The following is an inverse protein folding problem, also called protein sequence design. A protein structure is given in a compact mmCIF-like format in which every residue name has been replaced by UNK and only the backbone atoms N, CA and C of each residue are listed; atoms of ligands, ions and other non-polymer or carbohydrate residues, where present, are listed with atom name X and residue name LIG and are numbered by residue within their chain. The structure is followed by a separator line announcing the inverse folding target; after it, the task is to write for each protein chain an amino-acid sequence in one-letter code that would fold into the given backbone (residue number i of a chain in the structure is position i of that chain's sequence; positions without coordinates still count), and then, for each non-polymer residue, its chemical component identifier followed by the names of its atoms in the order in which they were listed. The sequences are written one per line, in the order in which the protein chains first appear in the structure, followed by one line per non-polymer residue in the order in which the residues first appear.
data_IF_142316229112
#
_entry.id   IF_142316229112
#
_cell.length_a   1.000
_cell.length_b   1.000
_cell.length_c   1.000
_cell.angle_alpha   90.00
_cell.angle_beta   90.00
_cell.angle_gamma   90.00
#
_symmetry.space_group_name_H-M   'P 1'
#
loop_
_entity.id
_entity.type
_entity.pdbx_description
1 polymer ?
#
# COMPACT_ATOMS: atom_id res chain seq x y z
N UNK A 1 7.26 -12.11 11.13
CA UNK A 1 5.67 -10.69 10.94
C UNK A 1 5.65 -11.11 11.90
N UNK A 2 4.88 -12.21 12.68
CA UNK A 2 4.08 -12.30 14.30
C UNK A 2 4.87 -11.42 15.24
N UNK A 3 5.81 -11.72 15.30
CA UNK A 3 6.73 -10.95 16.76
C UNK A 3 6.40 -9.67 16.83
N UNK A 4 6.29 -8.46 15.22
CA UNK A 4 6.36 -7.38 15.43
C UNK A 4 4.69 -6.92 15.50
N UNK A 5 4.09 -7.31 14.64
CA UNK A 5 2.81 -7.53 15.02
C UNK A 5 2.13 -7.48 16.03
N UNK A 6 2.49 -8.56 16.95
CA UNK A 6 2.29 -8.65 18.73
C UNK A 6 3.35 -7.86 19.35
N UNK A 7 4.02 -7.15 18.94
CA UNK A 7 4.80 -5.80 19.47
C UNK A 7 4.23 -4.48 19.23
N UNK A 8 3.33 -4.50 18.45
CA UNK A 8 2.19 -3.71 18.19
C UNK A 8 2.07 -2.45 16.73
N UNK A 9 3.46 -3.15 15.82
CA UNK A 9 3.26 -2.89 14.44
C UNK A 9 1.85 -3.06 13.67
N UNK A 10 1.74 -2.16 12.71
CA UNK A 10 0.33 -2.19 11.97
C UNK A 10 0.58 -3.18 11.05
N UNK A 11 -0.30 -3.95 10.69
CA UNK A 11 -0.65 -5.43 9.60
C UNK A 11 -1.16 -5.04 8.64
N UNK A 12 -0.66 -4.99 7.80
CA UNK A 12 -0.73 -4.89 6.51
C UNK A 12 -0.81 -5.98 5.64
N UNK A 13 -1.75 -5.84 4.55
CA UNK A 13 -1.56 -6.76 3.47
C UNK A 13 -2.02 -6.18 1.74
N UNK A 14 -1.15 -7.02 1.22
CA UNK A 14 -1.04 -6.71 -0.94
C UNK A 14 -1.64 -7.79 -0.98
N UNK A 15 -2.88 -7.87 -1.98
CA UNK A 15 -2.77 -8.41 -3.46
C UNK A 15 -2.37 -8.04 -4.67
N UNK A 16 -1.13 -9.14 -5.31
CA UNK A 16 -1.24 -8.80 -6.16
C UNK A 16 -1.62 -10.66 -7.20
N UNK A 17 -2.39 -9.75 -8.46
CA UNK A 17 -2.52 -10.65 -9.33
C UNK A 17 -1.23 -9.63 -10.86
N UNK A 18 -1.52 -11.24 -11.68
CA UNK A 18 -1.07 -10.77 -12.90
C UNK A 18 -1.77 -10.15 -13.73
N UNK A 19 -3.02 -10.02 -13.55
CA UNK A 19 -3.76 -9.28 -14.84
C UNK A 19 -3.45 -7.84 -15.71
N UNK A 20 -3.52 -8.38 -16.93
CA UNK A 20 -2.64 -7.50 -17.66
C UNK A 20 -1.15 -7.63 -17.96
N UNK A 21 -0.62 -8.48 -17.16
CA UNK A 21 0.78 -8.59 -17.53
C UNK A 21 1.21 -10.14 -17.88
N UNK A 22 1.46 -9.96 -19.27
CA UNK A 22 2.04 -11.38 -19.73
C UNK A 22 3.16 -12.09 -19.44
N UNK A 23 2.81 -13.37 -18.90
CA UNK A 23 3.61 -14.17 -18.48
C UNK A 23 4.41 -13.77 -17.66
N UNK A 24 3.86 -13.72 -16.23
CA UNK A 24 4.12 -13.11 -14.82
C UNK A 24 3.07 -13.67 -13.77
N UNK A 25 3.13 -14.39 -12.82
CA UNK A 25 2.68 -14.82 -11.85
C UNK A 25 2.28 -13.80 -11.01
N UNK A 26 1.39 -13.90 -9.65
CA UNK A 26 1.81 -12.74 -8.37
C UNK A 26 2.54 -13.56 -7.24
N UNK A 27 3.00 -13.86 -7.39
CA UNK A 27 4.85 -14.32 -6.90
C UNK A 27 5.50 -13.91 -7.62
N UNK A 28 5.86 -13.78 -8.68
CA UNK A 28 6.89 -12.74 -9.56
C UNK A 28 6.87 -11.44 -9.31
N UNK A 29 5.49 -10.93 -8.59
CA UNK A 29 5.25 -10.06 -8.56
C UNK A 29 5.40 -9.36 -6.77
N UNK A 30 5.04 -10.32 -6.65
CA UNK A 30 5.51 -10.56 -5.15
C UNK A 30 7.75 -10.52 -4.51
N UNK A 31 7.44 -11.00 -5.51
CA UNK A 31 9.27 -10.98 -5.52
C UNK A 31 10.03 -9.57 -6.00
N UNK A 32 9.76 -9.19 -6.97
CA UNK A 32 9.78 -7.65 -7.16
C UNK A 32 9.61 -6.78 -6.32
N UNK A 33 8.15 -6.72 -5.36
CA UNK A 33 8.25 -6.35 -4.18
C UNK A 33 9.43 -6.43 -3.08
N UNK A 34 9.73 -7.50 -2.95
CA UNK A 34 11.08 -7.74 -2.11
C UNK A 34 12.14 -7.58 -2.76
N UNK A 35 12.64 -7.67 -3.50
CA UNK A 35 13.92 -7.31 -4.35
C UNK A 35 14.38 -6.32 -4.73
N UNK A 36 12.96 -5.20 -5.49
CA UNK A 36 13.27 -3.50 -4.80
C UNK A 36 12.95 -3.40 -6.57
N UNK A 37 12.86 -4.24 -7.80
CA UNK A 37 12.11 -3.53 -8.92
C UNK A 37 10.93 -2.95 -9.39
N UNK A 38 10.57 -3.24 -8.58
CA UNK A 38 8.43 -2.90 -8.75
C UNK A 38 8.29 -1.43 -8.89
N UNK A 39 7.42 -1.44 -10.05
CA UNK A 39 6.20 -0.49 -11.02
C UNK A 39 5.26 -0.02 -9.81
N UNK A 40 5.21 1.52 -9.70
CA UNK A 40 4.02 1.93 -8.63
C UNK A 40 3.59 2.16 -9.37
N UNK A 41 1.97 1.86 -8.90
CA UNK A 41 1.04 2.36 -9.76
C UNK A 41 0.88 3.80 -9.71
N UNK A 42 -0.16 4.36 -10.79
CA UNK A 42 -1.04 5.68 -10.83
C UNK A 42 -2.27 5.23 -9.86
N UNK A 43 -2.64 5.78 -8.80
CA UNK A 43 -4.06 5.83 -8.01
C UNK A 43 -4.64 6.95 -7.47
N UNK A 44 -5.87 6.83 -7.52
CA UNK A 44 -7.54 7.74 -7.27
C UNK A 44 -6.44 8.65 -6.01
N UNK A 45 -5.99 8.22 -4.94
CA UNK A 45 -5.78 8.96 -3.60
C UNK A 45 -4.05 9.13 -3.49
N UNK A 46 -3.46 9.37 -4.63
CA UNK A 46 -2.17 9.72 -4.81
C UNK A 46 -1.18 8.29 -5.67
N UNK A 47 0.42 8.80 -5.90
CA UNK A 47 0.97 7.89 -6.54
C UNK A 47 1.50 6.87 -5.17
N UNK A 48 1.39 6.00 -5.43
CA UNK A 48 2.09 5.08 -4.17
C UNK A 48 1.39 3.46 -4.07
N UNK A 49 2.14 2.44 -3.12
CA UNK A 49 2.05 1.65 -2.71
C UNK A 49 0.14 1.04 -2.33
N UNK A 50 -0.37 0.64 -2.85
CA UNK A 50 -1.50 0.53 -2.33
C UNK A 50 -1.58 -1.04 -1.48
N UNK A 51 -1.79 -1.07 -0.23
CA UNK A 51 -1.95 -1.75 1.34
C UNK A 51 -3.28 -2.22 1.47
N UNK A 52 -3.77 -2.73 1.81
CA UNK A 52 -5.68 -2.82 2.83
C UNK A 52 -4.98 -3.15 4.35
N UNK A 53 -5.71 -3.21 5.16
CA UNK A 53 -5.23 -3.17 6.17
C UNK A 53 -6.57 -3.11 7.18
N UNK A 54 -6.64 -4.42 8.53
CA UNK A 54 -7.61 -4.34 9.06
C UNK A 54 -7.93 -5.86 9.56
N UNK A 55 -9.45 -6.54 9.98
CA UNK A 55 -9.60 -8.08 10.86
C UNK A 55 -9.73 -8.84 9.59
N UNK A 56 -10.66 -8.02 8.55
CA UNK A 56 -10.51 -9.14 6.86
C UNK A 56 -9.39 -8.77 6.19
N UNK A 57 -8.41 -9.79 6.10
CA UNK A 57 -6.91 -10.31 5.39
C UNK A 57 -8.29 -10.38 4.02
N UNK A 58 -9.75 -10.90 4.03
CA UNK A 58 -9.80 -11.21 2.74
C UNK A 58 -10.17 -9.95 1.56
N UNK A 59 -10.32 -8.62 2.02
CA UNK A 59 -10.27 -7.42 1.31
C UNK A 59 -9.22 -7.14 0.17
N UNK A 60 -7.67 -7.51 1.10
CA UNK A 60 -6.78 -7.84 -0.46
C UNK A 60 -6.97 -8.93 -1.09
N UNK A 61 -7.57 -9.70 -1.09
CA UNK A 61 -8.35 -11.24 -2.06
C UNK A 61 -8.85 -10.29 -2.62
N UNK A 62 -9.79 -9.41 -2.83
CA UNK A 62 -10.06 -8.52 -3.88
C UNK A 62 -9.28 -7.70 -5.12
N UNK A 63 -8.32 -8.06 -5.03
CA UNK A 63 -6.88 -7.56 -5.47
C UNK A 63 -6.39 -8.83 -6.31
N UNK A 64 -6.91 -9.93 -5.33
CA UNK A 64 -6.22 -11.27 -6.58
C UNK A 64 -7.95 -11.51 -7.48
N UNK A 65 -7.48 -11.38 -8.93
CA UNK A 65 -8.39 -11.60 -9.46
C UNK A 65 -8.81 -13.06 -9.69
N UNK A 66 -10.32 -13.75 -9.62
CA UNK A 66 -10.76 -14.33 -9.61
C UNK A 66 -10.19 -15.27 -10.86
N UNK A 67 -9.41 -16.40 -10.58
CA UNK A 67 -9.11 -17.54 -11.61
C UNK A 67 -7.97 -17.15 -12.23
N UNK A 68 -6.97 -16.21 -11.46
CA UNK A 68 -5.62 -15.59 -11.90
C UNK A 68 -4.68 -16.66 -10.43
N UNK A 69 -3.42 -16.56 -11.04
CA UNK A 69 -2.69 -16.85 -9.84
C UNK A 69 -1.94 -15.64 -9.33
N UNK A 70 -2.81 -15.51 -8.21
CA UNK A 70 -2.57 -14.33 -7.49
C UNK A 70 -1.52 -14.57 -5.90
N UNK A 71 -0.75 -13.43 -5.25
CA UNK A 71 -0.36 -13.46 -3.80
C UNK A 71 -0.55 -12.66 -3.05
N UNK A 72 -0.67 -13.14 -2.10
CA UNK A 72 -1.12 -11.91 -0.74
C UNK A 72 0.11 -11.94 -0.49
N UNK A 73 0.89 -10.42 -0.09
CA UNK A 73 1.64 -10.20 0.86
C UNK A 73 1.60 -9.85 2.42
N UNK A 74 1.99 -10.12 2.91
CA UNK A 74 1.87 -9.93 4.47
C UNK A 74 3.11 -8.72 4.75
N UNK A 75 2.98 -7.54 4.96
CA UNK A 75 3.33 -6.95 5.63
C UNK A 75 3.59 -6.24 6.88
N UNK A 76 4.56 -5.60 7.93
CA UNK A 76 4.36 -4.61 9.23
C UNK A 76 4.94 -3.50 8.67
N UNK A 77 3.81 -2.57 9.36
CA UNK A 77 4.20 -1.29 9.85
C UNK A 77 4.75 -0.99 10.60
N UNK A 78 5.80 -0.69 10.68
CA UNK A 78 6.62 0.31 12.29
C UNK A 78 5.98 1.26 12.62
N UNK A 79 5.66 1.24 14.25
CA UNK A 79 5.26 2.27 14.85
C UNK A 79 5.80 3.86 14.75
N UNK A 80 6.98 3.73 14.21
CA UNK A 80 7.66 5.12 13.75
C UNK A 80 7.38 5.52 12.84
N UNK A 81 6.71 4.93 11.82
CA UNK A 81 6.02 5.58 10.02
C UNK A 81 5.39 6.90 10.65
N UNK A 82 5.92 7.94 10.04
CA UNK A 82 5.08 9.05 9.93
C UNK A 82 3.59 8.76 8.83
N UNK A 83 2.51 8.81 9.53
CA UNK A 83 0.99 8.46 9.07
C UNK A 83 0.67 9.70 8.96
N UNK A 84 -0.61 9.44 7.61
CA UNK A 84 -1.20 11.27 7.46
C UNK A 84 -2.40 10.38 7.20
N UNK A 85 -3.55 11.32 7.62
CA UNK A 85 -4.83 10.81 7.34
C UNK A 85 -5.07 11.16 5.70
N UNK A 86 -5.84 11.08 4.65
CA UNK A 86 -6.06 11.67 3.42
C UNK A 86 -6.90 13.12 3.39
N UNK A 87 -7.64 13.10 4.92
CA UNK A 87 -8.63 14.10 4.75
C UNK A 87 -7.51 15.45 4.92
N UNK A 88 -6.95 15.41 5.72
CA UNK A 88 -5.89 16.31 6.72
C UNK A 88 -4.80 16.38 5.98
N UNK A 89 -4.08 15.63 4.65
CA UNK A 89 -3.34 15.57 3.77
C UNK A 89 -3.81 16.82 2.47
N UNK A 90 -5.49 16.19 2.49
CA UNK A 90 -5.98 17.42 1.35
C UNK A 90 -6.33 18.74 1.86
N UNK A 91 -6.32 18.54 3.21
CA UNK A 91 -6.67 20.32 3.57
C UNK A 91 -5.37 20.74 3.83
N UNK A 92 -4.55 19.92 4.34
CA UNK A 92 -2.79 20.60 4.34
C UNK A 92 -2.54 21.17 2.75
N UNK A 93 -2.60 20.24 1.90
CA UNK A 93 -2.30 20.38 0.60
C UNK A 93 -2.98 21.80 -0.05
N UNK A 94 -3.96 21.90 0.15
CA UNK A 94 -5.20 23.33 -0.16
C UNK A 94 -4.66 24.15 0.33
N UNK A 95 -4.01 24.68 1.52
CA UNK A 95 -3.24 25.57 1.58
C UNK A 95 -2.24 26.10 1.83
N UNK A 96 -1.36 25.18 0.94
CA UNK A 96 0.28 25.08 0.77
C UNK A 96 0.10 25.61 -0.79
N UNK A 97 1.35 26.72 -0.71
CA UNK A 97 1.50 27.16 -2.09
C UNK A 97 2.28 26.10 -3.09
N UNK A 98 2.69 25.28 -2.47
CA UNK A 98 3.77 24.28 -2.76
C UNK A 98 2.82 23.65 -4.17
N UNK A 99 1.22 23.35 -4.12
CA UNK A 99 0.26 22.87 -5.38
C UNK A 99 0.49 24.27 -6.57
N UNK A 100 1.44 24.79 -6.32
CA UNK A 100 1.91 25.89 -7.44
C UNK A 100 2.71 24.70 -8.87
N UNK A 101 3.14 23.85 -7.80
CA UNK A 101 4.49 23.06 -8.44
C UNK A 101 3.66 21.82 -9.25
N UNK A 102 3.64 21.94 -10.58
CA UNK A 102 2.96 20.34 -11.03
C UNK A 102 2.98 19.11 -10.52
N UNK A 103 4.61 18.70 -10.04
CA UNK A 103 4.84 17.95 -9.64
C UNK A 103 4.69 17.61 -8.12
N UNK A 104 3.77 18.67 -7.71
CA UNK A 104 3.20 18.60 -6.09
C UNK A 104 1.47 18.44 -6.14
N UNK A 105 1.04 18.71 -7.10
CA UNK A 105 -0.23 18.43 -7.26
C UNK A 105 -0.71 17.03 -7.13
N UNK A 106 0.05 15.79 -7.42
CA UNK A 106 -0.38 15.06 -7.10
C UNK A 106 0.15 14.12 -5.12
N UNK A 107 -1.16 14.08 -4.57
CA UNK A 107 -1.16 13.83 -2.86
C UNK A 107 -0.16 13.18 -2.48
N UNK A 108 0.28 12.05 -3.00
CA UNK A 108 1.58 10.79 -2.92
C UNK A 108 2.35 11.44 -2.85
N UNK A 109 3.13 12.34 -4.26
CA UNK A 109 4.23 13.06 -4.06
C UNK A 109 3.96 14.33 -3.19
N UNK A 110 3.13 15.32 -3.10
CA UNK A 110 3.00 16.15 -1.78
C UNK A 110 3.77 15.50 -0.52
N UNK A 111 2.94 14.26 0.02
CA UNK A 111 2.95 13.49 1.18
C UNK A 111 4.15 13.05 1.40
N UNK A 112 4.93 12.54 0.63
CA UNK A 112 6.28 12.49 0.43
C UNK A 112 7.23 13.25 0.66
N UNK A 113 6.97 14.57 -0.45
CA UNK A 113 7.77 15.82 -0.12
C UNK A 113 7.89 15.95 1.29
N UNK A 114 6.31 16.34 2.03
CA UNK A 114 6.53 16.51 3.67
C UNK A 114 7.14 15.45 4.28
N UNK A 115 7.62 14.32 3.88
CA UNK A 115 8.32 13.47 4.93
C UNK A 115 7.13 12.44 5.64
N UNK A 116 6.20 12.16 4.89
CA UNK A 116 5.35 11.02 4.78
C UNK A 116 5.76 10.33 4.88
N UNK A 117 5.32 8.94 5.27
CA UNK A 117 5.60 7.31 4.81
C UNK A 117 4.88 6.77 4.23
N UNK A 118 3.65 7.28 5.10
CA UNK A 118 2.00 6.51 4.30
C UNK A 118 0.99 7.32 4.89
N UNK A 119 -0.10 7.56 3.88
CA UNK A 119 -1.20 7.82 3.70
C UNK A 119 -2.19 6.76 4.14
N UNK A 120 -3.36 7.17 5.34
CA UNK A 120 -4.14 6.57 5.44
C UNK A 120 -5.34 7.00 5.24
N UNK A 121 -5.93 6.28 4.07
CA UNK A 121 -7.25 6.93 3.52
C UNK A 121 -8.52 6.15 4.37
N UNK A 122 -8.28 5.50 5.01
CA UNK A 122 -9.55 5.18 5.76
C UNK A 122 -10.38 3.99 5.21
N UNK A 123 -11.72 3.42 5.95
CA UNK A 123 -12.86 2.53 5.66
C UNK A 123 -13.62 3.97 4.17
N UNK A 124 -13.93 3.16 3.36
CA UNK A 124 -15.01 3.90 2.47
C UNK A 124 -16.52 2.99 2.60
N UNK A 125 -17.46 3.61 1.86
CA UNK A 125 -19.00 2.83 2.58
C UNK A 125 -18.52 1.73 2.01
N UNK A 126 -18.12 1.27 0.91
CA UNK A 126 -18.07 0.09 -0.02
C UNK A 126 -16.42 -0.33 -0.46
N UNK A 127 -15.47 -0.29 0.68
CA UNK A 127 -14.33 -0.84 0.72
C UNK A 127 -13.83 -0.76 1.91
N UNK A 128 -12.12 -1.56 1.71
CA UNK A 128 -11.94 -1.82 2.58
C UNK A 128 -11.00 -0.82 3.25
N UNK A 129 -10.18 -0.65 4.40
CA UNK A 129 -9.62 0.15 5.23
C UNK A 129 -8.23 0.17 4.18
N UNK A 130 -7.85 1.10 3.48
CA UNK A 130 -6.05 1.34 2.71
C UNK A 130 -5.44 2.05 2.98
N UNK A 131 -3.96 1.81 3.02
CA UNK A 131 -3.03 3.19 3.61
C UNK A 131 -2.36 2.66 2.03
N UNK A 132 -2.02 4.12 1.75
CA UNK A 132 -0.99 4.65 0.53
C UNK A 132 0.65 4.62 0.94
N UNK A 133 1.32 3.67 0.51
CA UNK A 133 2.85 3.58 1.39
C UNK A 133 3.56 4.46 0.37
N UNK A 134 4.46 5.40 0.84
CA UNK A 134 5.06 6.38 -0.08
C UNK A 134 6.91 5.85 0.06
N UNK A 135 6.88 5.78 1.27
CA UNK A 135 8.43 5.00 1.32
C UNK A 135 8.21 3.45 1.68
N UNK A 136 8.74 2.84 0.56
CA UNK A 136 8.89 1.06 0.72
C UNK A 136 9.68 0.28 1.96
N UNK A 137 11.07 1.12 2.16
CA UNK A 137 12.09 1.19 3.08
C UNK A 137 11.59 1.10 5.04
N UNK A 138 11.00 1.73 4.84
CA UNK A 138 9.55 2.04 6.29
C UNK A 138 9.33 -0.17 6.53
N UNK A 139 8.91 -0.27 5.45
CA UNK A 139 8.18 -1.69 5.18
C UNK A 139 9.04 -2.89 5.66
N UNK A 140 8.57 -3.72 6.72
CA UNK A 140 8.88 -5.09 6.88
C UNK A 140 7.86 -5.79 5.67
N UNK A 141 8.49 -7.00 5.04
CA UNK A 141 7.79 -7.96 4.19
C UNK A 141 8.01 -9.20 4.70
N UNK A 142 7.26 -10.04 4.82
CA UNK A 142 7.23 -11.29 4.91
C UNK A 142 8.09 -12.18 3.77
N UNK A 143 9.09 -13.17 3.96
CA UNK A 143 9.58 -13.43 3.29
C UNK A 143 9.04 -14.35 2.44
N UNK A 144 7.89 -15.54 3.12
CA UNK A 144 6.71 -16.34 1.93
C UNK A 144 5.55 -15.00 2.17
N UNK A 145 4.80 -15.38 1.00
CA UNK A 145 3.35 -14.97 0.39
C UNK A 145 2.36 -16.08 1.35
N UNK A 146 1.16 -15.27 1.41
CA UNK A 146 0.25 -16.15 2.11
C UNK A 146 -0.63 -16.99 1.21
N UNK A 147 -0.76 -18.58 0.76
CA UNK A 147 -1.50 -18.83 -0.36
C UNK A 147 -3.26 -18.53 -0.37
N UNK A 148 -3.18 -18.11 -1.39
CA UNK A 148 -5.24 -18.07 -1.49
C UNK A 148 -5.63 -18.96 -0.75
N UNK A 149 -6.83 -19.10 -0.06
CA UNK A 149 -7.78 -19.84 -0.05
C UNK A 149 -9.18 -19.67 -0.54
N UNK A 150 -9.20 -20.99 -1.54
CA UNK A 150 -10.32 -20.96 -2.34
C UNK A 150 -11.29 -21.60 -1.51
#
# INVERSE_FOLDING_TARGET
MNKYVAAGERELFRGLDSYGIKGKTGEDLAEQFRSGDMYVGKGIFGNGIYVAYGSDKYDAQEYTGVGIEGAILRISLPKSAKVISYDKLIEEQNKDFLTSYPALQDPGRYAAFKGYDVIDVGATRNRPKYMVVLNRTTLRVQEESIPEVH
#
